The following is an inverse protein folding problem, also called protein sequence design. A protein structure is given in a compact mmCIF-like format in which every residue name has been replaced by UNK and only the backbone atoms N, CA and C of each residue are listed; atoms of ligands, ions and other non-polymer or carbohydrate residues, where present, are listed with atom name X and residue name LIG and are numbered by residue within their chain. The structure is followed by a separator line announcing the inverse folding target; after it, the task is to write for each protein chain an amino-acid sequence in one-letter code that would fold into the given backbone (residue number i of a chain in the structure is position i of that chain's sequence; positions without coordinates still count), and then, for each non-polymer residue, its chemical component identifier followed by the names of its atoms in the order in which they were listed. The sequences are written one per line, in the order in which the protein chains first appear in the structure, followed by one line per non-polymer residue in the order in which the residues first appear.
data_IF_518773501251
#
_entry.id   IF_518773501251
#
_cell.length_a   1.000
_cell.length_b   1.000
_cell.length_c   1.000
_cell.angle_alpha   90.00
_cell.angle_beta   90.00
_cell.angle_gamma   90.00
#
_symmetry.space_group_name_H-M   'P 1'
#
loop_
_entity.id
_entity.type
_entity.pdbx_description
1 polymer ?
#
# COMPACT_ATOMS: atom_id res chain seq x y z
N UNK A 1 -36.80 -6.53 11.43
CA UNK A 1 -35.69 -6.92 11.71
C UNK A 1 -34.13 -6.97 10.77
N UNK A 2 -33.65 -6.57 10.62
CA UNK A 2 -32.90 -7.10 9.42
C UNK A 2 -31.77 -7.71 9.72
N UNK A 3 -31.76 -8.74 8.73
CA UNK A 3 -30.23 -9.79 9.32
C UNK A 3 -29.08 -9.17 8.75
N UNK A 4 -28.49 -9.39 10.23
CA UNK A 4 -26.82 -9.13 10.07
C UNK A 4 -26.01 -10.58 9.29
N UNK A 5 -25.47 -10.21 8.63
CA UNK A 5 -24.34 -11.17 8.00
C UNK A 5 -22.89 -10.90 8.26
N UNK A 6 -22.35 -11.44 9.07
CA UNK A 6 -20.78 -11.37 9.35
C UNK A 6 -19.89 -12.17 8.92
N UNK A 7 -19.21 -12.14 7.60
CA UNK A 7 -18.29 -12.65 6.68
C UNK A 7 -16.95 -12.37 7.37
N UNK A 8 -16.28 -13.23 7.33
CA UNK A 8 -14.76 -13.55 8.24
C UNK A 8 -13.93 -14.60 6.69
N UNK A 9 -13.13 -14.58 6.35
CA UNK A 9 -12.35 -15.15 5.48
C UNK A 9 -10.99 -15.19 5.81
N UNK A 10 -10.05 -16.02 6.15
CA UNK A 10 -8.88 -16.65 6.93
C UNK A 10 -8.18 -17.82 5.70
N UNK A 11 -7.21 -16.88 4.91
CA UNK A 11 -6.33 -17.28 4.59
C UNK A 11 -4.88 -17.63 4.83
N UNK A 12 -4.52 -18.68 5.25
CA UNK A 12 -3.42 -19.18 5.66
C UNK A 12 -2.11 -19.02 4.97
N UNK A 13 -1.07 -19.06 5.54
CA UNK A 13 0.03 -18.89 4.90
C UNK A 13 0.67 -20.38 4.27
N UNK A 14 0.63 -20.18 3.00
CA UNK A 14 1.22 -21.67 2.51
C UNK A 14 2.52 -22.37 3.09
N UNK A 15 2.59 -23.15 3.20
CA UNK A 15 3.26 -24.01 3.86
C UNK A 15 5.04 -23.97 3.73
N UNK A 16 4.75 -23.43 2.34
CA UNK A 16 6.45 -23.01 1.96
C UNK A 16 6.56 -22.08 2.16
N UNK A 17 5.85 -21.31 2.47
CA UNK A 17 6.91 -19.54 3.44
C UNK A 17 6.77 -19.84 4.66
N UNK A 18 8.30 -19.51 5.01
CA UNK A 18 8.19 -19.23 6.85
C UNK A 18 7.67 -17.93 7.52
N UNK A 19 7.26 -18.21 8.52
CA UNK A 19 6.94 -16.65 9.23
C UNK A 19 7.59 -15.79 9.17
N UNK A 20 9.16 -15.60 9.30
CA UNK A 20 9.69 -14.51 8.97
C UNK A 20 10.46 -14.29 7.72
N UNK A 21 9.99 -14.39 6.40
CA UNK A 21 10.12 -14.32 5.08
C UNK A 21 8.44 -13.52 5.01
N UNK A 22 7.59 -13.91 5.75
CA UNK A 22 6.25 -12.55 5.57
C UNK A 22 6.32 -11.63 6.35
N UNK A 23 7.49 -11.85 7.26
CA UNK A 23 7.54 -10.53 8.13
C UNK A 23 7.99 -9.67 7.46
N UNK A 24 9.23 -9.98 6.92
CA UNK A 24 10.56 -9.33 6.05
C UNK A 24 9.94 -8.85 4.65
N UNK A 25 8.47 -9.23 4.10
CA UNK A 25 8.15 -8.78 2.90
C UNK A 25 7.46 -7.83 3.22
N UNK A 26 6.58 -7.79 4.53
CA UNK A 26 5.69 -7.06 5.03
C UNK A 26 6.79 -5.28 5.65
N UNK A 27 7.53 -5.61 6.15
CA UNK A 27 7.98 -4.65 6.42
C UNK A 27 9.17 -3.80 5.15
N UNK A 28 9.22 -4.65 4.26
CA UNK A 28 9.66 -3.82 2.86
C UNK A 28 8.68 -3.46 1.97
N UNK A 29 7.94 -2.44 2.43
CA UNK A 29 6.95 -0.77 2.39
C UNK A 29 7.42 -0.84 0.45
N UNK A 30 8.41 -0.73 -0.14
CA UNK A 30 8.55 -0.44 -0.91
C UNK A 30 8.43 -1.68 -2.40
N UNK A 31 8.75 -2.59 -1.94
CA UNK A 31 8.79 -3.99 -2.94
C UNK A 31 7.48 -4.48 -2.74
N UNK A 32 6.50 -4.06 -1.29
CA UNK A 32 4.84 -4.57 -1.55
C UNK A 32 4.11 -2.92 -2.12
N UNK A 33 4.39 -1.88 -2.20
CA UNK A 33 3.94 -0.50 -3.29
C UNK A 33 3.98 -1.25 -5.11
N UNK A 34 5.40 -1.86 -5.00
CA UNK A 34 5.84 -2.12 -6.47
C UNK A 34 4.94 -3.44 -7.02
N UNK A 35 4.18 -3.89 -6.26
CA UNK A 35 3.42 -5.04 -7.04
C UNK A 35 1.83 -4.53 -7.07
N UNK A 36 1.89 -3.47 -7.27
CA UNK A 36 0.54 -2.97 -7.59
C UNK A 36 1.21 -2.75 -9.09
N UNK A 37 0.25 -2.63 -10.45
CA UNK A 37 0.78 -2.93 -11.54
C UNK A 37 0.38 -1.35 -11.99
N UNK A 38 -0.09 -0.79 -11.57
CA UNK A 38 -0.56 0.84 -11.78
C UNK A 38 0.65 1.93 -11.13
N UNK A 39 1.40 1.20 -10.22
CA UNK A 39 2.53 2.00 -9.77
C UNK A 39 3.90 1.82 -11.13
N UNK A 40 4.16 3.52 -11.38
CA UNK A 40 5.41 3.48 -11.68
C UNK A 40 6.48 3.84 -11.40
N UNK A 41 6.31 4.26 -10.16
CA UNK A 41 7.68 4.76 -9.42
C UNK A 41 7.11 4.87 -7.86
N UNK A 42 8.12 4.37 -6.72
CA UNK A 42 7.99 4.71 -5.45
C UNK A 42 9.58 5.83 -5.41
N UNK A 43 9.15 6.49 -4.03
CA UNK A 43 10.49 6.72 -3.18
C UNK A 43 10.02 7.40 -1.92
N UNK A 44 11.39 6.95 -1.34
CA UNK A 44 11.17 7.32 0.11
C UNK A 44 11.34 8.44 0.22
N UNK A 45 10.70 9.68 1.27
CA UNK A 45 10.60 10.75 1.46
C UNK A 45 10.63 11.01 2.67
N UNK A 46 10.51 12.26 3.06
CA UNK A 46 11.19 12.38 4.65
C UNK A 46 9.41 12.94 4.96
N UNK A 47 8.87 12.73 6.04
CA UNK A 47 7.70 13.06 6.61
C UNK A 47 7.41 14.95 6.02
N UNK A 48 5.74 14.66 5.73
CA UNK A 48 5.04 16.14 5.04
C UNK A 48 5.08 16.80 6.19
N UNK A 49 5.24 18.26 6.06
CA UNK A 49 5.07 19.49 7.56
C UNK A 49 3.41 19.17 8.08
N UNK A 50 2.69 18.68 7.24
CA UNK A 50 1.83 18.75 7.88
C UNK A 50 0.84 17.33 8.00
N UNK A 51 1.86 16.24 7.87
CA UNK A 51 2.10 15.01 8.76
C UNK A 51 0.81 15.14 9.92
N UNK A 52 -0.22 14.27 10.21
CA UNK A 52 -0.45 14.01 11.65
C UNK A 52 0.93 13.00 12.79
N UNK A 53 0.20 13.57 13.98
CA UNK A 53 1.56 13.64 15.06
C UNK A 53 1.93 11.66 15.13
N UNK A 54 0.88 11.10 14.79
CA UNK A 54 0.77 10.05 15.00
C UNK A 54 1.77 9.34 13.68
N UNK A 55 1.65 9.88 12.99
CA UNK A 55 2.30 9.39 11.53
C UNK A 55 3.73 10.22 11.28
N UNK A 56 3.90 11.35 11.70
CA UNK A 56 5.42 11.98 10.96
C UNK A 56 6.00 11.43 11.57
N UNK A 57 6.43 10.44 12.63
CA UNK A 57 7.36 9.21 13.01
C UNK A 57 7.44 7.63 12.07
N UNK A 58 6.34 8.10 11.43
CA UNK A 58 6.28 6.78 10.06
C UNK A 58 7.44 6.76 8.71
N UNK A 59 7.08 5.75 7.67
CA UNK A 59 7.70 5.85 6.92
C UNK A 59 6.39 6.18 5.61
N UNK A 60 7.66 7.30 5.31
CA UNK A 60 6.83 8.09 4.02
C UNK A 60 7.50 7.96 2.49
N UNK A 61 6.51 7.79 1.42
CA UNK A 61 7.09 7.70 0.59
C UNK A 61 5.81 8.59 -0.63
N UNK A 62 6.93 8.51 -1.50
CA UNK A 62 5.73 9.62 -2.76
C UNK A 62 6.03 8.24 -3.64
N UNK A 63 4.61 8.26 -4.21
CA UNK A 63 4.11 6.85 -5.16
C UNK A 63 3.46 7.66 -6.38
N UNK A 64 4.09 7.50 -7.58
CA UNK A 64 3.56 7.86 -8.86
C UNK A 64 2.75 6.72 -9.73
N UNK A 65 1.40 6.91 -10.03
CA UNK A 65 0.44 5.68 -10.67
C UNK A 65 -0.26 6.35 -11.64
N UNK A 66 -0.17 5.35 -12.92
CA UNK A 66 -1.03 5.73 -13.94
C UNK A 66 -2.76 5.08 -13.41
N UNK A 67 -3.31 5.86 -13.48
CA UNK A 67 -5.09 5.79 -13.26
C UNK A 67 -5.53 5.67 -14.71
N UNK A 68 -6.50 5.23 -14.98
CA UNK A 68 -7.43 5.81 -16.06
C UNK A 68 -8.93 6.35 -15.40
N UNK A 69 -8.91 7.69 -15.87
CA UNK A 69 -9.92 8.35 -15.23
C UNK A 69 -11.03 8.12 -16.13
N UNK A 70 -11.06 8.20 -17.42
CA UNK A 70 -11.61 7.98 -18.25
C UNK A 70 -12.52 6.99 -19.57
N UNK A 71 -12.89 6.75 -20.37
CA UNK A 71 -13.14 6.14 -21.67
C UNK A 71 -11.87 6.41 -22.22
N UNK A 72 -10.62 5.41 -22.46
CA UNK A 72 -9.45 5.38 -23.16
C UNK A 72 -8.02 6.51 -22.24
N UNK A 73 -8.79 7.21 -21.77
CA UNK A 73 -7.94 8.63 -20.77
C UNK A 73 -7.18 7.95 -19.63
N UNK A 74 -5.84 7.95 -19.87
CA UNK A 74 -4.59 7.51 -19.10
C UNK A 74 -4.29 8.73 -18.22
N UNK A 75 -4.10 9.09 -17.28
CA UNK A 75 -3.65 10.28 -15.60
C UNK A 75 -2.70 9.77 -15.59
N UNK A 76 -1.48 10.44 -14.92
CA UNK A 76 -0.40 9.85 -14.19
C UNK A 76 -0.80 10.83 -12.53
N UNK A 77 -0.44 10.59 -11.64
CA UNK A 77 -0.99 11.07 -10.52
C UNK A 77 0.21 10.73 -9.84
N UNK A 78 0.51 11.54 -8.96
CA UNK A 78 1.84 10.97 -7.54
C UNK A 78 0.89 11.62 -6.36
N UNK A 79 1.19 10.84 -5.39
CA UNK A 79 0.66 10.60 -3.80
C UNK A 79 1.44 10.56 -2.83
N UNK A 80 1.30 10.85 -1.93
CA UNK A 80 2.06 10.63 -0.58
C UNK A 80 1.63 9.54 0.50
N UNK A 81 2.27 8.41 0.29
CA UNK A 81 1.56 7.61 1.33
C UNK A 81 2.65 7.13 2.64
N UNK A 82 1.66 6.54 3.82
CA UNK A 82 2.65 6.56 5.14
C UNK A 82 2.29 4.71 5.29
N UNK A 83 3.23 4.52 6.05
CA UNK A 83 2.91 2.90 6.41
C UNK A 83 3.54 3.02 7.58
#
# INVERSE_FOLDING_TARGET
MGKRHVYTKVTPLPSNIPRQLALDMLHSHSEVIQLNPLVTGVKAINAPRDAARDEFFSQWYEISEIITWGPGLKKRINFKGVF
#
